data_IF_128249938176
#
_entry.id   IF_128249938176
#
_cell.length_a   1.000
_cell.length_b   1.000
_cell.length_c   1.000
_cell.angle_alpha   90.00
_cell.angle_beta   90.00
_cell.angle_gamma   90.00
#
_symmetry.space_group_name_H-M   'P 1'
#
loop_
_entity.id
_entity.type
_entity.pdbx_description
1 polymer ?
#
# COMPACT_ATOMS: atom_id res chain seq x y z
N UNK A 1 -26.67 -1.86 -43.90
CA UNK A 1 -26.75 -3.42 -44.89
C UNK A 1 -25.63 -3.46 -44.63
N UNK A 2 -24.71 -4.73 -44.49
CA UNK A 2 -23.95 -5.29 -44.22
C UNK A 2 -23.69 -6.56 -45.30
N UNK A 3 -22.19 -6.27 -46.47
CA UNK A 3 -22.17 -6.62 -47.72
C UNK A 3 -21.93 -8.21 -47.27
N UNK A 4 -22.31 -9.38 -48.00
CA UNK A 4 -22.52 -10.44 -48.07
C UNK A 4 -21.16 -11.20 -48.60
N UNK A 5 -20.50 -10.90 -49.26
CA UNK A 5 -19.10 -10.85 -50.39
C UNK A 5 -18.07 -11.07 -49.08
N UNK A 6 -17.91 -10.11 -48.10
CA UNK A 6 -16.77 -10.45 -47.28
C UNK A 6 -17.37 -10.39 -45.92
N UNK A 7 -17.43 -12.01 -45.49
CA UNK A 7 -17.10 -12.48 -43.84
C UNK A 7 -16.23 -12.01 -43.56
N UNK A 8 -16.49 -10.13 -43.04
CA UNK A 8 -15.19 -10.46 -41.89
C UNK A 8 -14.98 -11.22 -40.62
N UNK A 9 -14.23 -12.14 -40.64
CA UNK A 9 -14.35 -13.47 -39.20
C UNK A 9 -14.23 -12.31 -37.99
N UNK A 10 -15.46 -12.12 -37.56
CA UNK A 10 -15.26 -11.44 -36.23
C UNK A 10 -15.47 -12.61 -35.40
N UNK A 11 -13.65 -12.47 -34.68
CA UNK A 11 -13.18 -13.24 -33.89
C UNK A 11 -13.69 -13.10 -32.32
N UNK A 12 -14.68 -12.33 -32.39
CA UNK A 12 -15.40 -12.13 -30.80
C UNK A 12 -16.85 -12.45 -31.48
N UNK A 13 -17.87 -13.24 -30.36
CA UNK A 13 -18.90 -14.00 -30.07
C UNK A 13 -19.74 -12.86 -29.00
N UNK A 14 -20.95 -12.80 -29.45
CA UNK A 14 -21.54 -12.66 -28.57
C UNK A 14 -21.81 -13.50 -27.20
N UNK A 15 -21.83 -13.04 -26.07
CA UNK A 15 -21.71 -14.42 -24.60
C UNK A 15 -20.06 -15.29 -24.59
N UNK A 16 -19.00 -14.31 -25.14
CA UNK A 16 -17.85 -14.22 -25.00
C UNK A 16 -17.58 -14.04 -23.59
N UNK A 17 -17.04 -14.46 -22.11
CA UNK A 17 -16.07 -13.82 -21.13
C UNK A 17 -14.56 -13.33 -21.59
N UNK A 18 -14.53 -12.15 -21.60
CA UNK A 18 -13.05 -11.03 -21.89
C UNK A 18 -12.60 -10.58 -20.59
N UNK A 19 -11.55 -10.90 -20.23
CA UNK A 19 -10.49 -9.55 -19.24
C UNK A 19 -9.61 -8.43 -20.50
N UNK A 20 -10.03 -7.69 -19.78
CA UNK A 20 -9.42 -6.49 -20.46
C UNK A 20 -8.15 -5.48 -19.43
N UNK A 21 -7.63 -5.32 -20.13
CA UNK A 21 -6.54 -4.03 -18.82
C UNK A 21 -6.60 -2.75 -19.67
N UNK A 22 -6.71 -1.79 -18.11
CA UNK A 22 -7.58 -0.68 -18.96
C UNK A 22 -6.11 0.26 -18.20
N UNK A 23 -5.55 0.82 -18.58
CA UNK A 23 -4.78 1.84 -18.55
C UNK A 23 -4.87 3.71 -18.66
N UNK A 24 -4.73 4.00 -17.38
CA UNK A 24 -5.75 5.35 -17.67
C UNK A 24 -4.63 6.71 -17.46
N UNK A 25 -3.09 6.74 -17.05
CA UNK A 25 -2.39 7.50 -16.44
C UNK A 25 -0.83 6.96 -17.05
N UNK A 26 0.00 7.59 -17.46
CA UNK A 26 1.61 7.50 -17.48
C UNK A 26 1.61 8.36 -17.24
N UNK A 27 2.80 8.19 -16.49
CA UNK A 27 3.91 9.30 -15.74
C UNK A 27 5.36 8.62 -16.11
N UNK A 28 6.37 9.35 -16.84
CA UNK A 28 7.45 9.22 -17.22
C UNK A 28 8.70 9.88 -16.07
N UNK A 29 9.62 9.17 -15.98
CA UNK A 29 10.45 9.71 -15.24
C UNK A 29 10.22 10.04 -13.38
N UNK A 30 10.09 9.03 -12.92
CA UNK A 30 9.30 8.98 -11.84
C UNK A 30 9.98 8.33 -10.66
N UNK A 31 10.02 8.57 -9.15
CA UNK A 31 10.58 7.87 -8.28
C UNK A 31 9.87 6.83 -7.80
N UNK A 32 10.18 5.65 -8.07
CA UNK A 32 8.63 4.26 -8.31
C UNK A 32 9.94 4.12 -6.76
N UNK A 33 8.53 3.20 -6.14
CA UNK A 33 9.22 2.00 -4.73
C UNK A 33 8.16 0.78 -5.04
N UNK A 34 8.55 -0.06 -4.82
CA UNK A 34 7.77 -1.37 -4.50
C UNK A 34 6.57 -1.13 -3.74
N UNK A 35 5.35 -1.89 -4.08
CA UNK A 35 4.27 -1.71 -3.26
C UNK A 35 4.24 -2.11 -2.02
N UNK A 36 4.95 -3.01 -1.67
CA UNK A 36 5.39 -3.38 0.23
C UNK A 36 6.18 -3.19 0.66
N UNK A 37 6.35 -1.80 0.28
CA UNK A 37 7.33 -0.91 0.94
C UNK A 37 6.27 0.27 1.94
N UNK A 38 5.75 0.75 1.08
CA UNK A 38 4.90 1.64 1.91
C UNK A 38 3.55 0.80 2.53
N UNK A 39 3.15 1.37 3.45
CA UNK A 39 2.45 1.33 4.58
C UNK A 39 1.53 2.22 5.09
N UNK A 40 0.56 2.28 5.10
CA UNK A 40 -0.52 3.43 5.78
C UNK A 40 -0.59 3.33 7.92
N UNK A 41 -0.26 3.74 8.36
CA UNK A 41 -0.31 4.32 9.84
C UNK A 41 -0.57 5.21 10.70
N UNK A 42 -1.26 5.23 11.69
CA UNK A 42 -1.82 5.45 12.41
C UNK A 42 -0.25 6.61 12.91
N UNK A 43 -1.01 8.47 13.15
CA UNK A 43 0.04 9.37 13.59
C UNK A 43 0.59 8.95 14.58
N UNK A 44 0.16 8.35 15.83
CA UNK A 44 0.58 7.98 17.37
C UNK A 44 0.91 6.40 17.32
N UNK A 45 1.17 5.74 16.61
CA UNK A 45 1.02 4.25 16.44
C UNK A 45 2.39 3.46 17.19
N UNK A 46 3.09 4.40 17.06
CA UNK A 46 4.85 3.70 17.89
C UNK A 46 4.73 3.84 19.05
N UNK A 47 4.15 4.61 19.85
CA UNK A 47 4.52 5.14 21.09
C UNK A 47 3.40 4.56 22.16
N UNK A 48 2.49 3.62 21.39
CA UNK A 48 1.35 3.17 22.14
C UNK A 48 1.70 1.35 23.11
N UNK A 49 2.70 1.86 23.80
CA UNK A 49 3.40 0.16 24.26
C UNK A 49 3.32 0.75 25.87
N UNK A 50 3.37 1.92 26.76
CA UNK A 50 3.36 2.18 27.90
C UNK A 50 2.32 3.07 28.70
N UNK A 51 1.29 2.77 28.11
CA UNK A 51 -0.51 2.87 29.15
C UNK A 51 -1.11 1.95 28.70
N UNK A 52 -1.11 0.61 29.72
CA UNK A 52 -1.82 -0.19 30.24
C UNK A 52 -3.39 0.77 30.49
N UNK A 53 -4.40 -0.12 30.44
CA UNK A 53 -6.03 -0.19 31.06
C UNK A 53 -7.09 0.97 30.37
N UNK A 54 -8.17 0.09 30.22
CA UNK A 54 -9.13 0.51 29.90
C UNK A 54 -9.93 1.20 29.44
N UNK A 55 -10.99 0.62 28.24
CA UNK A 55 -12.00 0.83 27.86
C UNK A 55 -12.97 -0.25 27.60
N UNK A 56 -13.28 -1.52 27.92
CA UNK A 56 -14.95 -1.97 28.09
C UNK A 56 -15.89 -1.21 28.04
N UNK A 57 -16.28 -0.83 27.15
CA UNK A 57 -17.97 -0.23 27.34
C UNK A 57 -18.51 -1.54 26.04
N UNK A 58 -19.40 -2.75 26.09
CA UNK A 58 -20.60 -2.90 25.87
C UNK A 58 -21.65 -1.98 25.68
N UNK A 59 -22.54 -1.72 24.34
CA UNK A 59 -23.81 -1.82 23.89
C UNK A 59 -24.31 -2.07 22.52
N UNK A 60 -25.01 -2.63 22.85
CA UNK A 60 -25.96 -3.09 21.23
C UNK A 60 -27.11 -2.19 21.32
N UNK A 61 -27.05 -1.42 20.44
CA UNK A 61 -28.58 -1.14 19.72
C UNK A 61 -29.01 -1.39 18.10
N UNK A 62 -30.17 -1.82 17.79
CA UNK A 62 -30.70 -1.85 16.09
C UNK A 62 -31.28 -0.46 15.83
N UNK A 63 -31.04 0.10 14.85
CA UNK A 63 -31.54 0.86 14.19
C UNK A 63 -31.47 0.93 13.38
N UNK A 64 -32.37 0.44 12.05
CA UNK A 64 -32.42 0.68 10.36
C UNK A 64 -32.51 2.04 10.14
N UNK A 65 -32.34 2.93 9.12
CA UNK A 65 -32.21 3.90 8.09
C UNK A 65 -31.36 5.39 8.63
N UNK A 66 -30.41 5.65 8.13
CA UNK A 66 -30.47 6.62 6.87
C UNK A 66 -29.33 6.53 6.11
N UNK A 67 -29.31 6.34 4.34
CA UNK A 67 -28.49 6.82 3.69
C UNK A 67 -27.89 7.71 3.42
N UNK A 68 -27.53 8.80 3.67
CA UNK A 68 -27.18 9.95 3.47
C UNK A 68 -26.11 10.64 4.49
N UNK A 69 -25.26 9.97 4.82
CA UNK A 69 -24.10 10.83 4.95
C UNK A 69 -23.03 10.53 4.13
N UNK A 70 -22.23 11.87 3.76
CA UNK A 70 -20.77 11.85 3.52
C UNK A 70 -19.91 10.58 3.55
N UNK A 71 -19.03 9.81 3.01
CA UNK A 71 -18.01 9.22 3.76
C UNK A 71 -16.89 9.83 3.77
N UNK A 72 -17.21 11.28 4.90
CA UNK A 72 -16.78 12.02 5.01
C UNK A 72 -16.07 11.77 6.61
N UNK A 73 -15.15 10.58 7.07
CA UNK A 73 -14.56 10.34 8.71
C UNK A 73 -13.27 9.20 8.60
N UNK A 74 -12.70 9.03 7.54
CA UNK A 74 -11.77 8.30 7.16
C UNK A 74 -10.72 9.29 7.28
N UNK A 75 -10.08 10.57 6.81
CA UNK A 75 -9.24 10.87 6.40
C UNK A 75 -8.90 11.79 7.46
N UNK A 76 -8.22 11.81 8.38
CA UNK A 76 -8.35 12.22 9.80
C UNK A 76 -6.78 12.02 10.43
N UNK A 77 -6.33 10.73 9.80
CA UNK A 77 -5.10 10.01 10.95
C UNK A 77 -3.89 9.19 10.72
N UNK A 78 -4.48 8.55 9.41
CA UNK A 78 -3.59 7.82 8.61
C UNK A 78 -2.90 8.47 7.91
N UNK A 79 -1.79 7.99 7.99
CA UNK A 79 -0.23 8.52 7.17
C UNK A 79 0.13 7.58 6.14
N UNK A 80 0.56 7.86 5.28
CA UNK A 80 1.74 6.70 4.33
C UNK A 80 2.63 7.23 4.70
N UNK A 81 3.91 5.87 4.63
CA UNK A 81 5.14 6.01 5.56
C UNK A 81 5.82 4.83 4.61
N UNK A 82 7.14 4.95 4.41
CA UNK A 82 8.43 4.33 4.39
C UNK A 82 8.82 4.44 5.10
N UNK A 83 10.00 3.33 5.41
CA UNK A 83 11.31 3.19 6.10
C UNK A 83 12.09 3.32 5.11
N UNK A 84 13.50 4.12 5.86
CA UNK A 84 14.96 4.68 5.07
C UNK A 84 15.65 3.98 6.00
N UNK A 85 16.69 2.74 5.25
CA UNK A 85 17.79 2.36 6.12
C UNK A 85 18.56 3.54 6.34
N UNK A 86 18.98 3.98 7.50
CA UNK A 86 20.50 4.77 7.99
C UNK A 86 21.72 3.71 7.69
N UNK A 87 22.81 4.89 7.70
CA UNK A 87 24.34 4.52 7.42
C UNK A 87 24.52 3.49 9.01
N UNK A 88 24.01 3.70 9.92
CA UNK A 88 23.85 3.20 11.36
C UNK A 88 23.16 1.84 11.40
N UNK A 89 22.31 1.35 9.93
CA UNK A 89 21.93 -0.30 10.02
C UNK A 89 20.31 -0.08 10.83
N UNK A 90 20.18 1.71 10.98
CA UNK A 90 18.60 1.51 11.38
C UNK A 90 17.96 2.14 10.66
N UNK A 91 16.24 1.96 10.94
CA UNK A 91 15.02 2.40 9.79
C UNK A 91 15.09 4.07 10.07
N UNK A 92 15.10 4.75 9.53
CA UNK A 92 14.02 5.91 9.66
C UNK A 92 12.67 5.79 8.93
N UNK A 93 11.51 6.09 10.13
CA UNK A 93 10.11 6.42 9.54
C UNK A 93 9.78 7.58 8.84
N UNK A 94 9.60 7.62 7.43
CA UNK A 94 9.27 8.73 6.89
C UNK A 94 8.07 8.76 6.23
N UNK A 95 7.53 10.22 6.36
CA UNK A 95 6.11 10.18 5.85
C UNK A 95 6.52 10.77 4.61
N UNK A 96 5.87 9.95 3.51
CA UNK A 96 5.60 10.36 1.94
C UNK A 96 4.42 10.50 1.30
N UNK A 97 4.32 11.50 0.05
CA UNK A 97 3.08 11.26 -0.25
C UNK A 97 3.14 10.50 -1.67
N UNK A 98 2.30 10.13 -2.21
CA UNK A 98 2.44 8.94 -3.11
C UNK A 98 1.53 9.36 -4.39
N UNK A 99 1.73 9.00 -5.33
CA UNK A 99 0.81 9.18 -6.81
C UNK A 99 0.60 8.09 -7.61
N UNK A 100 0.60 7.99 -8.92
CA UNK A 100 0.03 7.02 -9.41
C UNK A 100 0.44 5.63 -9.12
N UNK A 101 -0.11 4.56 -8.99
CA UNK A 101 0.50 3.06 -8.66
C UNK A 101 0.26 2.25 -9.96
N UNK A 102 1.08 1.13 -9.87
CA UNK A 102 0.38 0.17 -10.55
C UNK A 102 0.77 -1.40 -9.25
N UNK A 103 0.57 -2.48 -10.46
CA UNK A 103 0.68 -3.76 -9.56
C UNK A 103 1.93 -3.79 -8.73
N UNK A 104 2.99 -3.16 -8.98
CA UNK A 104 4.22 -3.55 -8.90
C UNK A 104 5.11 -2.90 -7.82
N UNK A 105 4.78 -1.34 -8.26
CA UNK A 105 4.92 -0.10 -7.90
C UNK A 105 4.10 0.67 -7.59
N UNK A 106 4.58 1.88 -6.67
CA UNK A 106 4.24 3.68 -6.21
C UNK A 106 4.89 4.11 -6.39
N UNK A 107 4.67 5.36 -7.28
CA UNK A 107 5.32 6.86 -7.32
C UNK A 107 5.17 7.64 -5.86
N UNK A 108 6.60 7.73 -5.48
CA UNK A 108 6.64 8.55 -4.60
C UNK A 108 6.88 10.20 -5.28
N UNK A 109 5.84 11.21 -4.44
CA UNK A 109 5.93 12.76 -5.16
C UNK A 109 6.40 13.59 -4.03
N UNK A 110 6.95 12.79 -2.59
CA UNK A 110 7.33 14.05 -1.66
C UNK A 110 7.71 12.65 -0.31
N UNK A 111 8.94 13.05 0.13
CA UNK A 111 9.35 12.30 1.26
C UNK A 111 10.35 11.93 1.48
N UNK A 112 10.72 10.91 0.06
CA UNK A 112 12.07 10.35 0.25
C UNK A 112 13.02 11.06 -0.94
N UNK A 113 14.17 11.12 -1.07
CA UNK A 113 15.31 11.39 -2.46
C UNK A 113 15.61 10.14 -3.13
N UNK A 114 16.01 10.47 -4.35
CA UNK A 114 17.02 9.04 -5.48
C UNK A 114 18.10 9.33 -4.54
N UNK A 115 17.87 8.23 -3.98
CA UNK A 115 19.43 7.19 -3.78
C UNK A 115 19.52 6.78 -2.43
N UNK A 116 18.04 7.22 -1.66
CA UNK A 116 17.81 6.24 -1.05
C UNK A 116 16.92 5.27 -0.41
N UNK A 117 17.84 4.29 0.47
CA UNK A 117 17.24 2.39 0.51
C UNK A 117 16.10 2.41 1.22
N UNK A 118 15.35 2.18 0.23
CA UNK A 118 13.72 1.88 1.22
C UNK A 118 13.92 0.63 1.15
N UNK A 119 13.44 -0.18 2.64
CA UNK A 119 12.82 -1.23 4.08
C UNK A 119 11.93 -2.03 2.69
N UNK A 120 11.50 -3.16 2.00
CA UNK A 120 10.84 -4.04 1.68
C UNK A 120 11.11 -5.70 2.42
N UNK A 121 9.87 -5.64 2.71
CA UNK A 121 9.28 -6.78 3.07
C UNK A 121 8.28 -7.46 3.66
N UNK A 122 7.80 -8.46 3.86
CA UNK A 122 6.42 -8.83 4.07
C UNK A 122 5.48 -7.54 4.55
N UNK A 123 4.04 -7.64 4.11
CA UNK A 123 3.47 -6.42 4.41
C UNK A 123 3.25 -6.80 6.13
N UNK A 124 2.89 -7.40 6.83
CA UNK A 124 2.93 -7.54 8.56
C UNK A 124 4.22 -6.85 9.13
N UNK A 125 5.76 -7.90 8.33
CA UNK A 125 6.93 -6.59 9.00
C UNK A 125 7.13 -5.21 9.58
N UNK A 126 6.83 -4.48 7.66
CA UNK A 126 6.66 -3.07 7.23
C UNK A 126 5.75 -2.69 8.33
N UNK A 127 4.21 -3.11 8.09
CA UNK A 127 2.94 -2.19 8.94
C UNK A 127 3.22 -2.48 10.33
N UNK A 128 3.15 -3.39 10.94
CA UNK A 128 3.15 -3.45 12.39
C UNK A 128 4.37 -3.56 13.23
N UNK A 129 5.24 -4.30 12.99
CA UNK A 129 6.50 -4.64 13.24
C UNK A 129 7.80 -3.47 13.64
N UNK A 130 7.63 -3.04 12.46
CA UNK A 130 9.24 -2.42 12.01
C UNK A 130 8.61 -0.95 12.74
N UNK A 131 9.53 -0.46 13.78
CA UNK A 131 9.19 1.13 14.23
C UNK A 131 10.47 1.42 14.01
N UNK A 132 10.37 3.32 13.71
CA UNK A 132 11.60 4.14 14.22
C UNK A 132 12.60 3.49 15.00
N UNK A 133 14.07 3.44 14.39
CA UNK A 133 14.84 3.21 15.16
C UNK A 133 15.50 1.94 14.95
N UNK A 134 14.31 0.82 14.69
CA UNK A 134 14.77 -0.60 14.75
C UNK A 134 16.09 -0.76 14.18
N UNK A 135 16.78 -1.67 14.36
CA UNK A 135 17.99 -2.39 13.58
C UNK A 135 17.57 -3.33 12.68
N UNK A 136 17.98 -3.04 11.35
CA UNK A 136 17.78 -4.44 10.98
C UNK A 136 19.05 -4.39 9.70
N UNK A 137 18.84 -5.89 9.22
CA UNK A 137 20.24 -6.56 8.63
C UNK A 137 19.62 -6.08 6.99
N UNK A 138 20.44 -6.30 5.98
CA UNK A 138 20.20 -6.29 4.52
C UNK A 138 20.28 -7.62 4.35
N UNK A 139 19.00 -7.96 3.59
CA UNK A 139 18.95 -9.43 3.26
C UNK A 139 19.02 -9.82 1.79
N UNK A 140 19.40 -10.35 0.65
CA UNK A 140 18.36 -10.46 -0.46
C UNK A 140 17.52 -10.71 -0.27
N UNK A 141 17.08 -10.42 -1.29
CA UNK A 141 15.24 -10.60 -1.93
C UNK A 141 15.10 -11.96 -2.17
N UNK A 142 15.82 -13.28 -2.28
CA UNK A 142 15.32 -14.40 -1.91
C UNK A 142 14.95 -15.03 -0.73
N UNK A 143 16.30 -14.33 0.18
CA UNK A 143 15.99 -14.63 1.70
C UNK A 143 14.80 -14.22 2.29
N UNK A 144 13.79 -13.09 1.64
CA UNK A 144 13.37 -12.59 2.63
C UNK A 144 12.03 -13.39 3.23
N UNK A 145 11.65 -14.39 2.14
CA UNK A 145 10.97 -14.77 2.80
C UNK A 145 10.87 -16.72 3.56
N UNK A 146 12.03 -16.60 3.64
CA UNK A 146 12.65 -17.97 4.72
C UNK A 146 12.21 -17.32 6.24
N UNK A 147 11.28 -17.67 6.19
CA UNK A 147 10.87 -17.97 7.88
C UNK A 147 11.62 -18.61 8.72
N UNK A 148 12.52 -18.15 9.32
CA UNK A 148 13.44 -18.86 10.28
C UNK A 148 12.75 -19.50 11.70
N UNK A 149 12.92 -20.92 10.55
CA UNK A 149 12.23 -21.74 11.73
C UNK A 149 12.58 -21.41 13.30
N UNK A 150 12.36 -21.08 14.16
CA UNK A 150 12.73 -21.48 15.50
C UNK A 150 12.09 -22.73 16.16
#
# INVERSE_FOLDING_TARGET
LIDPKRRKSLVFRPGMTASADIQTKTHTDVLSVPINAVTTRERNSDNAVASNKEKKDDNNDNTMADDSKPASNFSGDLDEVVFVLQKDNTVRKVKVKTGIQDINNIEILDGINVGEEVVTGPYGTVSKTLKDGTRVSVVPKEKLFETKKS
#
